data_IF_693728567173
#
_entry.id   IF_693728567173
#
_cell.length_a   1.000
_cell.length_b   1.000
_cell.length_c   1.000
_cell.angle_alpha   90.00
_cell.angle_beta   90.00
_cell.angle_gamma   90.00
#
_symmetry.space_group_name_H-M   'P 1'
#
loop_
_entity.id
_entity.type
_entity.pdbx_description
1 polymer ?
#
# COMPACT_ATOMS: atom_id res chain seq x y z
N UNK A 1 -15.59 23.41 4.00
CA UNK A 1 -16.63 22.54 2.97
C UNK A 1 -17.41 23.52 1.66
N UNK A 2 -17.90 23.40 0.83
CA UNK A 2 -18.66 24.50 0.43
C UNK A 2 -19.86 24.06 0.11
N UNK A 3 -20.65 25.06 -0.20
CA UNK A 3 -22.28 24.46 -0.15
C UNK A 3 -22.53 23.60 -1.08
N UNK A 4 -22.14 23.71 -2.29
CA UNK A 4 -22.06 22.79 -3.62
C UNK A 4 -21.60 21.06 -3.00
N UNK A 5 -20.71 21.12 -1.79
CA UNK A 5 -20.22 19.55 -1.24
C UNK A 5 -21.54 19.32 -0.72
N UNK A 6 -22.06 20.34 0.38
CA UNK A 6 -23.10 20.06 1.85
C UNK A 6 -24.36 19.73 1.09
N UNK A 7 -24.70 20.57 -0.15
CA UNK A 7 -25.83 19.46 -1.28
C UNK A 7 -25.47 18.43 -1.56
N UNK A 8 -24.17 17.71 -2.44
CA UNK A 8 -24.13 16.63 -3.22
C UNK A 8 -24.15 15.59 -1.92
N UNK A 9 -24.04 16.25 -0.35
CA UNK A 9 -23.67 15.06 0.80
C UNK A 9 -25.22 14.76 1.35
N UNK A 10 -25.82 15.56 1.13
CA UNK A 10 -27.42 15.67 1.67
C UNK A 10 -27.76 14.80 -0.08
N UNK A 11 -27.58 15.02 -1.20
CA UNK A 11 -28.34 14.20 -2.12
C UNK A 11 -27.81 12.78 -2.02
N UNK A 12 -26.81 13.03 -1.97
CA UNK A 12 -26.35 10.94 -1.20
C UNK A 12 -27.25 10.51 0.04
N UNK A 13 -27.22 11.34 1.02
CA UNK A 13 -28.30 10.37 1.85
C UNK A 13 -29.76 10.32 1.62
N UNK A 14 -30.22 11.39 0.59
CA UNK A 14 -31.66 11.25 0.24
C UNK A 14 -31.88 10.41 -0.95
N UNK A 15 -31.26 10.29 -1.78
CA UNK A 15 -30.51 8.71 -2.60
C UNK A 15 -30.56 7.59 -2.39
N UNK A 16 -29.72 7.84 -1.22
CA UNK A 16 -29.14 6.30 -0.31
C UNK A 16 -28.03 5.79 -1.37
N UNK A 17 -27.11 6.01 -1.89
CA UNK A 17 -26.25 6.15 -2.44
C UNK A 17 -25.14 7.18 -2.74
N UNK A 18 -24.04 7.13 -3.51
CA UNK A 18 -23.55 7.99 -3.58
C UNK A 18 -23.39 8.73 -4.50
N UNK A 19 -23.15 10.42 -4.38
CA UNK A 19 -23.44 11.28 -5.62
C UNK A 19 -22.25 11.69 -6.85
N UNK A 20 -22.24 11.22 -7.84
CA UNK A 20 -20.69 11.79 -8.60
C UNK A 20 -20.52 13.33 -8.30
N UNK A 21 -19.49 13.52 -7.52
CA UNK A 21 -18.75 14.39 -7.69
C UNK A 21 -17.78 15.02 -8.69
N UNK A 22 -17.70 14.07 -9.58
CA UNK A 22 -16.86 14.58 -10.98
C UNK A 22 -17.42 14.26 -12.03
N UNK A 23 -17.23 14.76 -13.27
CA UNK A 23 -17.91 14.08 -14.44
C UNK A 23 -16.84 13.51 -15.31
N UNK A 24 -15.15 13.77 -14.89
CA UNK A 24 -14.20 13.07 -15.87
C UNK A 24 -13.25 12.49 -14.70
N UNK A 25 -12.49 11.78 -15.20
CA UNK A 25 -11.45 10.96 -14.70
C UNK A 25 -10.20 12.22 -14.76
N UNK A 26 -9.78 12.51 -13.41
CA UNK A 26 -9.49 13.84 -13.17
C UNK A 26 -7.54 13.10 -12.85
N UNK A 27 -7.30 12.09 -12.69
CA UNK A 27 -5.77 11.38 -12.22
C UNK A 27 -5.93 10.26 -13.00
N UNK A 28 -5.14 10.43 -14.44
CA UNK A 28 -4.37 9.28 -14.61
C UNK A 28 -4.24 7.98 -13.96
N UNK A 29 -4.74 6.60 -14.74
CA UNK A 29 -4.28 5.18 -13.87
C UNK A 29 -3.55 4.47 -14.86
N UNK A 30 -2.64 3.98 -14.86
CA UNK A 30 -2.01 3.09 -15.34
C UNK A 30 -2.65 1.78 -15.90
N UNK A 31 -2.81 1.25 -16.92
CA UNK A 31 -3.62 0.30 -17.31
C UNK A 31 -3.18 -1.02 -16.58
N UNK A 32 -1.99 -0.50 -15.49
CA UNK A 32 -1.37 -2.34 -14.83
C UNK A 32 -0.89 -1.60 -13.51
N UNK A 33 -1.90 -1.08 -12.73
CA UNK A 33 -1.45 -0.42 -11.41
C UNK A 33 -0.85 -1.71 -10.50
N UNK A 34 0.05 -1.64 -9.63
CA UNK A 34 0.49 -1.97 -8.38
C UNK A 34 -0.20 -2.03 -7.45
N UNK A 35 -1.14 -2.89 -7.07
CA UNK A 35 -1.87 -2.78 -5.79
C UNK A 35 -0.82 -3.12 -4.54
N UNK A 36 -1.12 -2.38 -3.21
CA UNK A 36 -0.12 -2.63 -2.25
C UNK A 36 -1.29 -2.37 -1.44
N UNK A 37 -1.54 -3.50 -0.41
CA UNK A 37 -2.24 -3.95 0.76
C UNK A 37 -1.39 -4.19 1.82
N UNK A 38 -0.79 -3.28 2.65
CA UNK A 38 0.17 -3.94 3.52
C UNK A 38 -0.63 -4.23 4.92
N UNK A 39 0.00 -5.21 6.29
CA UNK A 39 -0.71 -4.92 7.26
C UNK A 39 0.50 -5.18 8.49
N UNK A 40 -0.03 -4.31 9.38
CA UNK A 40 1.19 -4.02 10.66
C UNK A 40 0.32 -4.73 11.13
N UNK A 41 1.84 -5.24 12.42
CA UNK A 41 1.22 -5.65 13.87
C UNK A 41 0.96 -4.75 15.08
N UNK A 42 -0.36 -4.66 15.40
CA UNK A 42 -0.50 -3.89 16.61
C UNK A 42 0.58 -3.85 17.29
N UNK A 43 0.23 -2.81 18.18
CA UNK A 43 1.60 -1.86 18.99
C UNK A 43 2.77 -2.32 18.69
N UNK A 44 3.41 -2.51 17.61
CA UNK A 44 4.71 -1.91 17.04
C UNK A 44 4.46 -1.28 15.43
N UNK A 45 5.09 -0.15 15.46
CA UNK A 45 4.71 0.84 14.68
C UNK A 45 6.25 0.76 13.59
N UNK A 46 5.69 -0.06 12.44
CA UNK A 46 6.18 -0.84 11.28
C UNK A 46 6.94 -1.89 11.57
N UNK A 47 6.44 -2.96 12.44
CA UNK A 47 6.75 -3.98 12.03
C UNK A 47 5.60 -4.76 10.90
N UNK A 48 6.09 -4.63 9.73
CA UNK A 48 5.26 -6.09 8.97
C UNK A 48 4.66 -6.97 9.31
N UNK A 49 3.27 -7.31 9.51
CA UNK A 49 2.73 -8.79 9.54
C UNK A 49 2.72 -8.97 7.89
N UNK A 50 2.36 -8.26 6.71
CA UNK A 50 2.51 -8.88 5.85
C UNK A 50 1.90 -8.26 4.45
N UNK A 51 1.63 -8.20 3.23
CA UNK A 51 1.06 -7.62 2.38
C UNK A 51 0.47 -8.33 1.25
N UNK A 52 -0.75 -7.93 0.90
CA UNK A 52 -0.91 -8.37 -0.56
C UNK A 52 -0.56 -7.78 -1.73
N UNK A 53 -0.13 -8.08 -2.65
CA UNK A 53 0.93 -6.84 -4.04
C UNK A 53 0.37 -7.79 -4.94
N UNK A 54 -0.02 -7.18 -6.08
CA UNK A 54 -0.01 -7.28 -7.42
C UNK A 54 -0.91 -6.38 -8.50
N UNK A 55 -0.61 -6.75 -9.58
CA UNK A 55 -1.22 -5.92 -10.81
C UNK A 55 -2.16 -7.08 -11.29
N UNK A 56 -2.69 -7.85 -11.32
CA UNK A 56 -3.22 -8.93 -11.39
C UNK A 56 -4.24 -9.22 -10.66
N UNK A 57 -5.65 -8.82 -10.39
CA UNK A 57 -6.33 -9.35 -9.40
C UNK A 57 -6.76 -10.46 -9.45
N UNK A 58 -6.68 -11.67 -9.79
CA UNK A 58 -6.78 -13.24 -9.86
C UNK A 58 -5.70 -14.02 -9.00
N UNK A 59 -4.29 -13.26 -9.45
CA UNK A 59 -2.64 -14.00 -8.90
C UNK A 59 -2.09 -12.71 -8.34
N UNK A 60 -2.82 -12.37 -7.02
CA UNK A 60 -1.78 -11.51 -5.92
C UNK A 60 -0.77 -12.01 -5.29
N UNK A 61 -0.01 -11.89 -5.22
CA UNK A 61 1.28 -12.51 -4.53
C UNK A 61 1.19 -12.31 -3.07
N UNK A 62 0.66 -13.15 -1.63
CA UNK A 62 1.02 -12.75 -0.16
C UNK A 62 1.88 -12.68 0.16
N UNK A 63 2.69 -11.71 1.08
CA UNK A 63 3.61 -11.83 1.18
C UNK A 63 3.53 -11.97 3.11
N UNK A 64 3.84 -12.80 3.83
CA UNK A 64 3.63 -12.76 5.24
C UNK A 64 4.99 -12.78 6.63
N UNK A 65 5.02 -12.34 7.03
CA UNK A 65 5.93 -12.26 8.22
C UNK A 65 5.02 -12.89 9.52
N UNK A 66 5.73 -14.51 9.05
CA UNK A 66 5.04 -15.82 10.63
C UNK A 66 5.51 -15.32 12.21
N UNK A 67 6.66 -15.12 12.51
CA UNK A 67 6.90 -14.23 13.82
C UNK A 67 7.47 -12.37 13.42
N UNK A 68 6.44 -11.12 13.57
CA UNK A 68 6.90 -10.13 13.31
C UNK A 68 7.79 -9.39 14.73
N UNK A 69 8.26 -10.63 15.27
CA UNK A 69 9.28 -9.70 16.32
C UNK A 69 10.52 -10.02 15.90
N UNK A 70 10.49 -11.02 15.21
CA UNK A 70 11.67 -11.50 14.75
C UNK A 70 12.00 -10.28 13.82
N UNK A 71 13.17 -10.31 13.33
CA UNK A 71 14.56 -9.18 12.86
C UNK A 71 14.55 -9.88 11.61
N UNK A 72 15.02 -11.23 11.46
CA UNK A 72 15.68 -11.92 9.80
C UNK A 72 14.02 -11.89 9.05
N UNK A 73 13.44 -12.83 10.12
CA UNK A 73 11.91 -13.12 8.94
C UNK A 73 11.56 -11.36 8.35
N UNK A 74 11.61 -10.73 9.31
CA UNK A 74 11.19 -9.07 8.82
C UNK A 74 12.04 -8.23 7.23
N UNK A 75 13.51 -8.58 7.68
CA UNK A 75 14.28 -8.74 6.61
C UNK A 75 14.10 -9.49 5.46
N UNK A 76 13.94 -10.58 5.24
CA UNK A 76 13.22 -11.64 4.76
C UNK A 76 11.98 -11.38 3.68
N UNK A 77 11.27 -10.38 4.50
CA UNK A 77 9.86 -9.66 3.96
C UNK A 77 10.23 -8.30 3.10
N UNK A 78 10.73 -7.66 3.36
CA UNK A 78 11.61 -6.74 2.89
C UNK A 78 11.93 -7.03 1.18
N UNK A 79 12.89 -8.04 1.47
CA UNK A 79 13.96 -8.36 0.18
C UNK A 79 12.79 -9.44 -0.64
N UNK A 80 11.55 -10.05 -0.48
CA UNK A 80 10.80 -10.56 -1.00
C UNK A 80 10.05 -9.23 -1.49
N UNK A 81 9.43 -8.56 -1.19
CA UNK A 81 8.92 -7.20 -1.30
C UNK A 81 9.52 -6.42 -2.57
N UNK A 82 10.76 -6.10 -2.58
CA UNK A 82 11.89 -5.72 -3.43
C UNK A 82 11.40 -6.67 -4.89
N UNK A 83 12.08 -7.79 -4.93
CA UNK A 83 11.66 -8.83 -5.80
C UNK A 83 10.63 -8.58 -6.67
N UNK A 84 9.35 -8.32 -5.86
CA UNK A 84 8.66 -7.55 -6.70
C UNK A 84 8.57 -6.54 -7.27
N UNK A 85 8.18 -5.38 -6.38
CA UNK A 85 8.32 -4.22 -6.74
C UNK A 85 8.93 -3.70 -7.70
N UNK A 86 10.13 -3.74 -7.63
CA UNK A 86 11.44 -3.19 -8.42
C UNK A 86 11.58 -3.93 -9.85
N UNK A 87 11.18 -5.08 -10.05
CA UNK A 87 10.88 -5.40 -11.78
C UNK A 87 9.33 -4.94 -12.36
N UNK A 88 8.83 -4.36 -11.07
CA UNK A 88 7.65 -3.68 -11.80
C UNK A 88 7.58 -2.34 -12.02
N UNK A 89 8.35 -1.65 -11.30
CA UNK A 89 9.22 -0.29 -11.54
C UNK A 89 10.03 0.10 -12.84
N UNK A 90 11.16 -1.04 -13.00
CA UNK A 90 12.18 -0.92 -13.81
C UNK A 90 11.26 -1.55 -15.46
N UNK A 91 10.27 -2.14 -15.12
CA UNK A 91 9.75 -2.16 -16.49
C UNK A 91 9.26 -0.76 -17.05
N UNK A 92 8.99 -0.03 -16.36
CA UNK A 92 8.62 1.58 -16.78
C UNK A 92 9.82 2.03 -17.77
N UNK A 93 10.73 1.89 -17.77
CA UNK A 93 12.04 2.26 -18.04
C UNK A 93 12.40 2.39 -19.56
N UNK A 94 11.58 1.00 -20.25
CA UNK A 94 11.70 0.72 -21.31
C UNK A 94 10.49 1.62 -22.34
N UNK A 95 9.70 1.98 -21.89
CA UNK A 95 8.73 2.75 -22.68
C UNK A 95 8.84 3.63 -22.31
N UNK A 96 9.57 4.94 -23.20
CA UNK A 96 9.90 6.63 -22.92
C UNK A 96 9.41 7.10 -24.43
N UNK A 97 9.27 8.71 -23.95
CA UNK A 97 8.81 9.30 -25.30
C UNK A 97 10.45 10.29 -25.01
N UNK A 98 10.03 11.11 -26.15
CA UNK A 98 11.30 11.88 -25.92
C UNK A 98 11.35 13.13 -26.30
N UNK A 99 11.28 14.04 -24.87
CA UNK A 99 11.00 15.68 -24.92
C UNK A 99 12.07 16.40 -24.86
N UNK A 100 12.57 17.32 -25.99
CA UNK A 100 12.94 18.64 -26.41
C UNK A 100 12.96 19.36 -24.89
N UNK A 101 14.08 19.56 -24.27
CA UNK A 101 14.40 20.41 -23.14
C UNK A 101 15.10 21.26 -23.26
N UNK A 102 15.51 22.60 -22.91
CA UNK A 102 16.95 23.58 -22.44
C UNK A 102 17.42 23.46 -21.37
N UNK A 103 18.42 22.57 -21.41
CA UNK A 103 19.41 22.78 -20.76
C UNK A 103 20.79 23.61 -20.75
N UNK A 104 21.49 24.51 -19.49
CA UNK A 104 22.60 24.97 -19.62
C UNK A 104 23.63 24.15 -20.22
N UNK A 105 24.40 24.31 -20.96
CA UNK A 105 25.78 23.63 -21.46
C UNK A 105 26.64 24.15 -20.24
N UNK A 106 27.25 23.09 -19.80
CA UNK A 106 28.56 23.72 -18.64
C UNK A 106 29.74 24.34 -19.00
N UNK A 107 30.36 24.36 -20.16
CA UNK A 107 31.51 24.59 -21.20
C UNK A 107 31.03 26.32 -21.26
N UNK A 108 29.95 26.04 -22.51
CA UNK A 108 29.68 27.28 -23.30
C UNK A 108 28.36 28.45 -22.16
N UNK A 109 28.09 28.02 -21.20
CA UNK A 109 27.11 28.89 -20.20
C UNK A 109 25.63 28.92 -21.13
N UNK A 110 25.51 28.62 -22.46
CA UNK A 110 24.11 29.06 -23.42
C UNK A 110 23.17 27.92 -22.96
N UNK A 111 21.60 28.23 -23.31
CA UNK A 111 20.93 27.03 -23.18
C UNK A 111 20.76 26.57 -24.60
N UNK A 112 21.06 25.11 -24.69
CA UNK A 112 21.00 24.19 -25.69
C UNK A 112 19.99 23.01 -26.00
N UNK A 113 19.02 22.82 -26.76
CA UNK A 113 18.22 22.16 -26.89
C UNK A 113 18.91 20.63 -26.33
N UNK A 114 18.29 19.49 -25.54
CA UNK A 114 18.60 18.49 -25.31
C UNK A 114 17.46 17.44 -25.42
N UNK A 115 17.91 16.31 -25.73
CA UNK A 115 16.84 15.45 -25.97
C UNK A 115 16.69 14.61 -24.48
N UNK A 116 15.56 14.68 -23.66
CA UNK A 116 15.48 13.86 -22.30
C UNK A 116 14.69 12.42 -22.80
N UNK A 117 14.80 11.36 -22.04
CA UNK A 117 13.41 10.42 -22.46
C UNK A 117 13.03 10.43 -21.05
N UNK A 118 11.37 10.63 -21.13
CA UNK A 118 10.64 10.11 -20.39
C UNK A 118 9.44 9.02 -20.13
N UNK A 119 9.53 8.38 -19.00
CA UNK A 119 8.64 7.60 -18.92
C UNK A 119 7.15 7.75 -19.87
N UNK A 120 6.82 6.82 -20.62
CA UNK A 120 5.56 7.03 -21.31
C UNK A 120 4.58 6.55 -20.63
N UNK A 121 4.59 5.98 -19.22
CA UNK A 121 3.46 5.45 -18.17
C UNK A 121 4.23 5.87 -17.16
N UNK A 122 3.55 5.36 -15.86
CA UNK A 122 3.95 5.95 -14.51
C UNK A 122 3.51 4.54 -13.82
N UNK A 123 4.70 4.36 -13.26
CA UNK A 123 4.49 2.76 -12.26
C UNK A 123 3.98 3.08 -11.03
N UNK A 124 2.18 3.29 -11.15
CA UNK A 124 1.84 3.39 -10.15
C UNK A 124 1.24 2.50 -8.83
N UNK A 125 1.39 3.01 -7.93
CA UNK A 125 1.66 2.00 -6.54
C UNK A 125 -0.28 2.66 -6.09
N UNK A 126 -0.80 1.92 -6.13
CA UNK A 126 -2.55 2.15 -5.18
C UNK A 126 -2.24 1.40 -4.14
N UNK A 127 -2.51 1.89 -2.97
CA UNK A 127 -2.49 1.52 -1.57
C UNK A 127 -4.24 1.62 -0.93
N UNK A 128 -4.54 1.26 -0.19
CA UNK A 128 -6.03 1.41 0.44
C UNK A 128 -6.91 2.57 0.95
N UNK A 129 -5.64 3.18 2.07
CA UNK A 129 -6.25 4.03 2.25
C UNK A 129 -5.00 5.22 2.94
N UNK A 130 -5.14 6.61 2.97
CA UNK A 130 -4.09 7.44 3.94
C UNK A 130 -3.23 7.09 4.47
N UNK A 131 -3.84 5.67 5.76
CA UNK A 131 -2.67 5.19 5.66
C UNK A 131 -2.22 4.21 5.45
N UNK A 132 -2.10 3.57 4.89
CA UNK A 132 -1.03 3.08 3.50
C UNK A 132 -0.35 3.84 2.84
N UNK A 133 -0.88 5.51 2.96
CA UNK A 133 0.78 6.03 2.50
C UNK A 133 1.62 6.14 2.95
N UNK A 134 1.21 6.46 4.71
CA UNK A 134 2.22 6.59 5.63
C UNK A 134 2.77 5.49 6.23
N UNK A 135 2.25 4.26 5.37
CA UNK A 135 3.20 3.13 5.78
C UNK A 135 4.02 3.01 5.04
N UNK A 136 3.77 3.12 3.71
CA UNK A 136 5.07 3.06 2.32
C UNK A 136 6.37 4.21 2.35
N UNK A 137 5.65 4.90 3.76
CA UNK A 137 6.61 6.13 3.72
C UNK A 137 7.81 5.92 5.00
N UNK A 138 7.31 4.65 6.05
CA UNK A 138 8.04 4.46 6.72
C UNK A 138 8.89 3.35 6.48
N UNK A 139 8.37 2.78 5.38
CA UNK A 139 9.22 1.74 4.91
C UNK A 139 10.08 2.25 4.18
N UNK A 140 10.28 3.64 2.99
CA UNK A 140 10.80 4.13 2.72
C UNK A 140 12.00 4.35 3.67
N UNK A 141 11.51 5.25 4.95
CA UNK A 141 12.48 5.82 5.73
C UNK A 141 13.21 4.51 6.35
N UNK A 142 13.04 3.44 6.47
CA UNK A 142 13.15 2.42 7.41
C UNK A 142 14.45 1.41 6.52
N UNK A 143 14.49 1.44 5.30
CA UNK A 143 14.95 0.87 4.31
C UNK A 143 16.29 1.40 3.35
N UNK A 144 15.70 2.77 2.66
CA UNK A 144 16.89 3.44 1.97
C UNK A 144 18.41 3.95 2.26
N UNK A 145 19.16 3.74 3.77
CA UNK A 145 20.10 3.82 4.48
C UNK A 145 20.50 2.59 5.07
N UNK A 146 20.25 1.33 4.80
CA UNK A 146 20.77 -0.19 5.29
C UNK A 146 21.83 -0.19 4.28
N UNK A 147 22.86 -0.98 4.71
CA UNK A 147 24.41 -1.05 4.34
C UNK A 147 24.38 -2.09 3.98
N UNK A 148 24.48 -2.39 2.53
CA UNK A 148 25.14 -3.57 2.12
C UNK A 148 26.43 -4.36 1.92
N UNK A 149 26.78 -5.73 2.08
CA UNK A 149 28.00 -6.61 2.30
C UNK A 149 28.87 -5.70 1.56
N UNK A 150 28.44 -4.99 0.07
CA UNK A 150 29.32 -4.36 -0.54
C UNK A 150 29.83 -3.30 -0.14
N UNK A 151 29.24 -2.38 0.66
CA UNK A 151 29.46 -0.92 1.19
C UNK A 151 30.49 -1.10 2.55
N UNK A 152 29.68 -2.06 3.34
CA UNK A 152 30.58 -2.46 4.65
C UNK A 152 30.18 -4.21 5.09
N UNK A 153 31.68 -4.38 4.08
CA UNK A 153 31.97 -6.01 4.60
C UNK A 153 32.00 -6.20 5.94
N UNK A 154 32.29 -5.65 7.29
CA UNK A 154 32.15 -5.71 8.54
C UNK A 154 30.31 -5.66 9.66
N UNK A 155 29.45 -5.08 8.53
CA UNK A 155 28.34 -4.86 8.98
C UNK A 155 28.03 -6.50 9.43
N UNK A 156 27.56 -6.92 10.76
CA UNK A 156 26.64 -7.65 11.09
C UNK A 156 25.85 -8.49 10.25
N UNK A 157 24.51 -7.45 9.97
CA UNK A 157 23.45 -7.95 9.18
C UNK A 157 23.60 -6.96 7.94
N UNK A 158 24.07 -6.97 6.55
CA UNK A 158 24.31 -6.09 5.72
C UNK A 158 22.40 -6.88 4.67
N UNK A 159 22.05 -6.22 4.38
CA UNK A 159 20.69 -6.10 3.51
C UNK A 159 21.12 -6.23 2.11
N UNK A 160 20.50 -6.99 1.98
CA UNK A 160 20.60 -7.08 0.30
C UNK A 160 20.43 -5.77 -0.92
N UNK A 161 21.20 -5.73 -1.78
CA UNK A 161 21.22 -4.15 -2.20
C UNK A 161 19.71 -3.93 -2.71
N UNK A 162 19.23 -5.18 -3.11
CA UNK A 162 17.62 -4.49 -3.41
C UNK A 162 16.64 -4.06 -2.64
N UNK A 163 16.95 -4.01 -1.36
CA UNK A 163 16.66 -3.40 -0.26
C UNK A 163 16.79 -1.77 0.15
N UNK A 164 17.65 -1.70 0.12
CA UNK A 164 17.71 0.06 0.11
C UNK A 164 17.52 0.53 -1.17
N UNK A 165 17.54 -0.11 -2.39
CA UNK A 165 17.06 0.27 -3.37
C UNK A 165 15.73 0.39 -3.50
N UNK A 166 14.96 -0.54 -3.62
CA UNK A 166 13.51 -0.31 -2.78
C UNK A 166 12.82 0.96 -1.66
N UNK A 167 13.91 1.10 -0.65
CA UNK A 167 13.73 2.36 0.30
C UNK A 167 14.06 3.61 -0.46
N UNK A 168 14.78 3.92 -1.33
CA UNK A 168 14.80 5.12 -2.05
C UNK A 168 13.44 5.03 -2.92
N UNK A 169 12.91 3.90 -3.76
CA UNK A 169 11.91 4.27 -4.87
C UNK A 169 10.74 4.68 -3.42
N UNK A 170 10.43 4.05 -2.51
CA UNK A 170 9.07 4.17 -1.25
C UNK A 170 8.98 5.42 -1.09
N UNK A 171 10.81 5.77 -0.81
CA UNK A 171 10.75 7.58 0.12
C UNK A 171 10.04 8.49 -1.53
N UNK A 172 11.11 7.76 -2.60
CA UNK A 172 10.64 9.06 -3.96
C UNK A 172 8.88 8.87 -3.73
N UNK A 173 8.05 7.94 -3.70
CA UNK A 173 6.23 7.31 -4.22
C UNK A 173 5.95 8.64 -2.24
N UNK A 174 6.89 8.25 -1.75
CA UNK A 174 6.07 8.99 -0.17
C UNK A 174 6.09 10.49 -0.59
N UNK A 175 7.31 11.16 -1.01
CA UNK A 175 7.29 12.44 -1.11
C UNK A 175 6.49 12.88 -1.98
N UNK A 176 6.23 12.43 -3.29
CA UNK A 176 5.49 12.72 -4.32
C UNK A 176 4.24 12.58 -4.13
N UNK A 177 3.38 11.70 -3.20
CA UNK A 177 1.95 11.48 -2.96
C UNK A 177 1.54 12.83 -1.78
N UNK A 178 2.64 13.80 -1.82
CA UNK A 178 2.43 15.04 -0.89
C UNK A 178 2.44 16.57 -2.42
N UNK A 179 2.52 15.84 -3.56
CA UNK A 179 2.93 17.15 -4.57
C UNK A 179 1.41 16.80 -5.36
N UNK A 180 0.92 18.29 -4.95
CA UNK A 180 -1.10 18.20 -6.11
C UNK A 180 -0.22 17.90 -7.49
N UNK A 181 -1.20 16.62 -7.83
CA UNK A 181 -1.33 16.31 -9.02
C UNK A 181 -0.47 15.09 -9.36
N UNK A 182 0.09 14.80 -8.83
CA UNK A 182 0.80 13.60 -8.55
C UNK A 182 0.47 12.32 -8.17
N UNK A 183 0.39 11.47 -9.66
CA UNK A 183 -0.62 9.88 -9.16
C UNK A 183 0.43 8.86 -9.27
N UNK A 184 1.80 9.30 -8.62
CA UNK A 184 2.75 7.82 -8.36
C UNK A 184 1.99 6.62 -7.29
N UNK A 185 1.89 7.26 -5.95
CA UNK A 185 1.00 6.69 -4.75
C UNK A 185 -0.33 7.47 -4.57
N UNK A 186 -1.22 6.53 -4.78
CA UNK A 186 -2.94 6.58 -5.25
C UNK A 186 -3.38 5.96 -3.66
N UNK A 187 -3.90 7.05 -2.60
CA UNK A 187 -5.01 6.42 -1.77
C UNK A 187 -6.20 5.93 -2.43
N UNK A 188 -7.00 4.96 -2.07
CA UNK A 188 -8.05 4.52 -2.78
C UNK A 188 -9.20 5.34 -2.57
N UNK A 189 -9.09 5.78 -1.07
CA UNK A 189 -10.46 6.13 -0.14
C UNK A 189 -9.68 7.18 -0.69
N UNK A 190 -8.70 8.13 -1.09
CA UNK A 190 -8.83 9.64 -1.57
C UNK A 190 -9.40 10.12 -2.52
N UNK A 191 -8.80 8.45 -3.72
CA UNK A 191 -9.08 9.06 -5.27
C UNK A 191 -10.78 8.78 -5.07
N UNK A 192 -11.37 7.47 -4.66
CA UNK A 192 -13.11 7.59 -4.59
C UNK A 192 -13.42 8.91 -4.55
N UNK A 193 -13.29 9.17 -3.07
CA UNK A 193 -14.11 10.49 -2.41
C UNK A 193 -13.48 11.52 -3.04
N UNK A 194 -12.80 12.06 -4.05
CA UNK A 194 -12.96 13.01 -5.32
C UNK A 194 -13.78 12.76 -6.30
N UNK A 195 -14.36 11.73 -6.65
CA UNK A 195 -15.43 11.61 -7.59
C UNK A 195 -16.72 11.16 -6.98
N UNK A 196 -16.91 10.66 -5.85
CA UNK A 196 -17.74 10.70 -5.23
C UNK A 196 -17.87 10.77 -3.72
N UNK A 197 -19.42 11.36 -4.01
CA UNK A 197 -19.78 12.22 -2.46
C UNK A 197 -20.58 11.57 -1.95
N UNK A 198 -20.27 10.78 -0.63
CA UNK A 198 -20.80 9.96 0.44
C UNK A 198 -21.78 10.84 1.33
N UNK A 199 -23.07 10.06 2.17
CA UNK A 199 -23.36 10.76 3.48
C UNK A 199 -22.14 10.64 4.67
N UNK A 200 -21.04 10.06 4.60
CA UNK A 200 -20.28 9.96 5.72
C UNK A 200 -19.56 11.21 5.96
N UNK A 201 -19.11 10.90 7.30
CA UNK A 201 -17.72 11.99 7.27
C UNK A 201 -16.77 11.38 6.80
N UNK A 202 -15.55 12.83 5.94
CA UNK A 202 -14.38 11.92 5.82
C UNK A 202 -13.28 10.63 6.22
N UNK A 203 -13.74 10.92 7.85
CA UNK A 203 -12.71 9.99 8.38
C UNK A 203 -13.95 8.26 8.16
N UNK A 204 -15.29 8.44 8.23
CA UNK A 204 -15.52 6.83 8.27
C UNK A 204 -15.37 6.86 6.25
N UNK A 205 -15.19 7.20 5.37
CA UNK A 205 -14.70 7.34 4.09
C UNK A 205 -13.17 6.72 4.14
N UNK A 206 -12.51 6.89 5.18
CA UNK A 206 -11.37 5.83 5.29
C UNK A 206 -11.63 4.31 5.25
N UNK A 207 -12.51 4.37 6.08
CA UNK A 207 -12.73 2.63 5.65
C UNK A 207 -13.02 2.44 4.11
N UNK A 208 -12.22 1.60 3.52
CA UNK A 208 -12.38 1.26 2.02
C UNK A 208 -13.88 0.74 2.12
N UNK A 209 -14.01 -0.26 2.62
CA UNK A 209 -15.11 -1.16 2.33
C UNK A 209 -16.31 -0.46 2.55
N UNK A 210 -16.73 0.62 3.63
CA UNK A 210 -17.41 1.05 4.06
C UNK A 210 -17.70 2.27 2.81
N UNK A 211 -16.92 3.01 2.18
CA UNK A 211 -16.77 3.51 1.42
C UNK A 211 -17.06 3.35 0.21
N UNK A 212 -16.87 2.07 -0.42
CA UNK A 212 -17.02 0.79 -1.48
C UNK A 212 -19.01 0.57 -1.38
N UNK A 213 -19.14 0.63 0.00
CA UNK A 213 -21.03 0.17 0.22
C UNK A 213 -21.39 1.19 -0.42
N UNK A 214 -21.02 2.53 0.10
CA UNK A 214 -21.47 3.85 -0.63
C UNK A 214 -21.70 4.26 -2.15
N UNK A 215 -20.62 3.65 -2.72
CA UNK A 215 -20.83 3.80 -4.41
C UNK A 215 -21.47 3.01 -5.29
N UNK A 216 -21.29 1.59 -5.21
CA UNK A 216 -22.11 0.66 -5.13
C UNK A 216 -22.61 -0.77 -4.30
N UNK A 217 -23.88 -0.33 -3.63
CA UNK A 217 -24.58 -0.59 -2.78
C UNK A 217 -24.92 -1.71 -3.19
N UNK A 218 -25.17 -3.00 -2.13
CA UNK A 218 -25.84 -4.23 -2.51
C UNK A 218 -27.08 -4.13 -2.85
N UNK A 219 -27.87 -5.27 -3.71
CA UNK A 219 -29.39 -5.14 -4.14
C UNK A 219 -30.24 -5.14 -2.65
N UNK A 220 -30.77 -4.60 -2.52
CA UNK A 220 -31.90 -3.90 -1.69
C UNK A 220 -31.34 -3.16 -0.40
N UNK A 221 -29.91 -2.97 -0.39
CA UNK A 221 -29.57 -2.05 0.57
C UNK A 221 -29.25 -0.88 0.19
N UNK A 222 -29.35 0.46 1.26
CA UNK A 222 -28.75 1.83 1.16
C UNK A 222 -27.74 1.77 1.36
N UNK A 223 -26.44 2.46 0.69
CA UNK A 223 -25.45 2.89 1.18
C UNK A 223 -24.87 3.24 2.54
N UNK A 224 -25.24 3.65 3.44
CA UNK A 224 -25.79 3.91 4.99
C UNK A 224 -25.32 2.17 5.55
N UNK A 225 -26.53 1.47 5.12
CA UNK A 225 -26.19 0.03 5.43
C UNK A 225 -25.64 -1.15 4.99
N UNK A 226 -25.36 -0.72 3.73
CA UNK A 226 -24.21 -1.21 3.32
C UNK A 226 -23.05 -0.64 4.05
N UNK A 227 -22.23 0.36 4.25
CA UNK A 227 -21.31 1.07 5.09
C UNK A 227 -21.47 0.21 6.77
N UNK A 228 -22.14 0.43 6.87
CA UNK A 228 -22.37 -0.03 8.59
C UNK A 228 -22.36 -1.32 8.53
N UNK A 229 -22.82 -2.40 7.97
CA UNK A 229 -22.94 -4.31 7.16
C UNK A 229 -21.02 -3.86 7.15
N UNK A 230 -20.49 -3.16 6.34
CA UNK A 230 -18.99 -3.81 6.48
C UNK A 230 -18.32 -2.90 7.63
N UNK A 231 -18.34 -2.32 8.21
CA UNK A 231 -17.79 -1.98 9.81
C UNK A 231 -18.11 -2.83 10.79
N UNK A 232 -18.91 -3.63 10.74
CA UNK A 232 -19.96 -4.11 11.93
C UNK A 232 -20.38 -6.09 11.61
N UNK A 233 -20.77 -6.02 10.91
CA UNK A 233 -20.70 -7.62 10.17
C UNK A 233 -19.39 -8.51 10.89
N UNK A 234 -20.08 -9.82 11.79
CA UNK A 234 -19.17 -10.63 11.74
C UNK A 234 -19.88 -11.87 11.40
N UNK A 235 -18.67 -13.04 11.30
CA UNK A 235 -18.78 -14.15 10.66
C UNK A 235 -19.35 -15.09 12.46
N UNK A 236 -19.66 -16.43 11.66
CA UNK A 236 -19.69 -16.70 12.97
C UNK A 236 -18.55 -17.33 14.23
N UNK A 237 -17.33 -17.48 13.78
CA UNK A 237 -16.06 -16.53 14.85
C UNK A 237 -16.11 -15.73 15.29
N UNK A 238 -17.11 -14.39 15.10
CA UNK A 238 -16.79 -13.89 15.67
C UNK A 238 -15.81 -12.67 14.44
N UNK A 239 -15.11 -12.97 13.39
CA UNK A 239 -14.24 -12.09 12.71
C UNK A 239 -14.83 -11.25 12.00
N UNK A 240 -14.70 -10.00 11.15
CA UNK A 240 -15.37 -9.24 10.46
C UNK A 240 -15.41 -9.55 9.01
N UNK A 241 -16.26 -9.58 8.79
CA UNK A 241 -16.82 -10.40 7.18
C UNK A 241 -16.12 -9.15 5.99
N UNK A 242 -15.69 -7.96 6.38
CA UNK A 242 -15.21 -6.77 5.77
C UNK A 242 -14.00 -6.35 6.35
N UNK A 243 -13.23 -6.94 6.59
CA UNK A 243 -11.80 -6.45 7.04
C UNK A 243 -11.42 -5.39 6.78
N UNK A 244 -10.78 -4.41 7.95
CA UNK A 244 -10.15 -3.11 7.08
C UNK A 244 -9.04 -3.48 5.99
N UNK A 245 -8.82 -3.03 5.09
CA UNK A 245 -7.73 -2.25 4.00
C UNK A 245 -6.86 -2.29 4.20
N UNK A 246 -6.03 -2.53 5.56
CA UNK A 246 -4.74 -2.13 6.23
C UNK A 246 -4.89 -0.76 6.88
N UNK A 247 -3.72 -0.61 7.34
CA UNK A 247 -2.76 -1.22 7.96
C UNK A 247 -2.93 -1.77 9.09
N UNK A 248 -4.14 -1.27 10.00
CA UNK A 248 -4.56 -2.10 11.16
C UNK A 248 -5.00 -2.92 10.19
N UNK A 249 -4.79 -3.93 11.56
CA UNK A 249 -6.15 -5.26 11.42
C UNK A 249 -6.89 -5.10 12.71
N UNK A 250 -8.01 -6.20 12.83
CA UNK A 250 -9.24 -6.11 13.86
C UNK A 250 -8.21 -6.78 15.08
N UNK A 251 -8.68 -6.19 15.90
CA UNK A 251 -8.77 -6.71 17.17
C UNK A 251 -8.80 -8.03 17.57
N UNK A 252 -10.13 -8.37 17.39
CA UNK A 252 -10.55 -9.78 16.97
C UNK A 252 -9.63 -10.71 16.56
N UNK A 253 -10.02 -10.38 15.22
CA UNK A 253 -8.82 -10.98 14.69
C UNK A 253 -7.38 -11.57 15.12
N UNK A 254 -6.71 -10.53 15.96
CA UNK A 254 -5.68 -10.64 16.49
C UNK A 254 -5.38 -11.54 17.48
N UNK A 255 -6.43 -11.51 18.25
CA UNK A 255 -6.71 -12.52 19.60
C UNK A 255 -6.98 -13.92 18.87
N UNK A 256 -7.86 -14.29 18.34
CA UNK A 256 -8.39 -15.03 17.77
C UNK A 256 -7.89 -16.31 16.77
N UNK A 257 -7.38 -15.73 15.49
CA UNK A 257 -6.54 -16.24 14.50
C UNK A 257 -5.14 -15.96 14.58
N UNK A 258 -4.36 -14.67 14.84
CA UNK A 258 -3.24 -14.19 14.53
C UNK A 258 -2.29 -15.13 15.78
N UNK A 259 -2.55 -14.51 16.68
CA UNK A 259 -1.61 -14.80 17.95
C UNK A 259 -1.19 -16.55 18.19
N UNK A 260 -2.81 -17.04 17.91
CA UNK A 260 -2.67 -18.75 17.74
C UNK A 260 -1.90 -18.97 16.87
N UNK A 261 -1.97 -18.89 15.25
CA UNK A 261 -0.77 -18.87 14.29
C UNK A 261 0.23 -19.02 14.86
N UNK A 262 0.68 -17.65 15.27
CA UNK A 262 2.09 -17.18 15.57
C UNK A 262 2.83 -17.96 17.13
N UNK A 263 1.62 -18.68 17.56
CA UNK A 263 2.46 -19.47 18.72
C UNK A 263 2.64 -20.92 18.62
N UNK A 264 1.93 -21.55 17.00
CA UNK A 264 2.07 -22.47 16.14
C UNK A 264 3.38 -22.35 15.95
N UNK A 265 3.78 -21.62 14.89
CA UNK A 265 5.00 -21.20 14.45
C UNK A 265 6.30 -21.53 15.25
N UNK A 266 5.97 -20.66 16.26
CA UNK A 266 7.15 -20.79 17.25
C UNK A 266 7.27 -22.04 17.99
N UNK A 267 6.07 -23.01 18.69
CA UNK A 267 6.36 -24.24 18.61
C UNK A 267 7.10 -25.25 17.89
N UNK A 268 6.58 -25.03 16.14
CA UNK A 268 7.15 -25.60 15.49
C UNK A 268 8.65 -25.66 15.39
N UNK A 269 9.22 -23.79 14.82
CA UNK A 269 10.34 -23.53 14.73
C UNK A 269 11.45 -24.60 16.29
N UNK A 270 10.74 -24.53 17.54
CA UNK A 270 11.37 -24.92 18.67
C UNK A 270 11.29 -26.47 18.73
N UNK A 271 10.65 -27.37 18.37
CA UNK A 271 10.83 -28.54 17.80
C UNK A 271 11.14 -29.13 16.80
N UNK A 272 11.76 -27.76 15.67
CA UNK A 272 12.84 -28.45 14.86
C UNK A 272 14.44 -28.47 14.85
N UNK A 273 14.30 -27.29 16.01
CA UNK A 273 15.59 -27.14 16.78
C UNK A 273 16.26 -27.94 17.74
N UNK A 274 15.08 -28.08 18.36
CA UNK A 274 15.41 -29.99 19.36
C UNK A 274 15.87 -31.08 18.29
N UNK A 275 15.18 -31.18 17.56
CA UNK A 275 15.60 -32.51 16.90
C UNK A 275 16.90 -32.09 15.95
N UNK A 276 17.12 -31.19 15.82
CA UNK A 276 18.25 -31.01 14.85
C UNK A 276 19.28 -31.12 15.92
N UNK A 277 19.41 -30.81 17.12
CA UNK A 277 20.48 -30.72 18.54
C UNK A 277 20.47 -32.32 18.52
N UNK A 278 19.39 -33.30 18.66
CA UNK A 278 19.08 -34.23 19.46
C UNK A 278 20.00 -35.32 17.51
N UNK A 279 20.02 -34.96 16.59
CA UNK A 279 20.29 -35.95 15.48
C UNK A 279 21.31 -35.08 15.14
N UNK A 280 23.01 -34.55 15.69
CA UNK A 280 23.88 -34.01 16.14
C UNK A 280 25.13 -35.51 16.26
N UNK A 281 25.76 -35.49 15.33
CA UNK A 281 26.85 -37.01 15.95
C UNK A 281 27.59 -36.78 17.28
#
# INVERSE_FOLDING_TARGET
>A
MSLITTLARMEAVAAGRAAPGATVLHRHLSDRPMAFVPLTTAGEAGAPLGALVGTDRSAPRLLVVPQPRDRDLRSDFLAELAEVLLPYIDGYADGVELEERKETDPESGKKVPVEVELCADAPQLLVPSAAGVSFVRLLGRSMRFRRTAEQDPETPHPAPPRVPLLGRWLTHYGERSRVPGSSLLLPMTGLLSRHWTTGQSGAEDQHLGALLGWIDPPEGLTGAEAALRAEVERDGDGLLVCPPAGPATDPVFDNKRLAPAMGRYDRSRSEAAAAAEAGAP
#
